data_IF_140828532956
#
_entry.id   IF_140828532956
#
_cell.length_a   1.000
_cell.length_b   1.000
_cell.length_c   1.000
_cell.angle_alpha   90.00
_cell.angle_beta   90.00
_cell.angle_gamma   90.00
#
_symmetry.space_group_name_H-M   'P 1'
#
loop_
_entity.id
_entity.type
_entity.pdbx_description
1 polymer ?
#
# COMPACT_ATOMS: atom_id res chain seq x y z
N UNK A 1 10.83 1.53 8.88
CA UNK A 1 11.70 2.68 9.68
C UNK A 1 12.66 2.25 10.98
N UNK A 2 14.16 2.76 11.07
CA UNK A 2 14.55 3.22 12.38
C UNK A 2 14.27 4.05 13.09
N UNK A 3 14.23 3.92 14.13
CA UNK A 3 13.76 5.01 15.46
C UNK A 3 14.71 6.51 15.06
N UNK A 4 16.09 6.21 14.30
CA UNK A 4 16.72 7.35 13.80
C UNK A 4 16.43 7.82 12.17
N UNK A 5 16.12 6.65 11.36
CA UNK A 5 15.71 7.33 10.25
C UNK A 5 14.19 8.24 10.50
N UNK A 6 13.58 7.70 11.20
CA UNK A 6 12.18 9.02 11.53
C UNK A 6 12.53 9.77 12.39
N UNK A 7 13.73 9.70 13.40
CA UNK A 7 13.99 11.08 13.70
C UNK A 7 14.41 12.61 12.62
N UNK A 8 15.26 11.60 11.78
CA UNK A 8 16.34 12.26 10.98
C UNK A 8 14.99 13.11 9.86
N UNK A 9 13.83 12.52 9.31
CA UNK A 9 12.91 12.53 8.75
C UNK A 9 12.40 13.86 9.32
N UNK A 10 11.62 13.73 10.75
CA UNK A 10 11.23 14.32 11.31
C UNK A 10 11.85 16.08 11.00
N UNK A 11 12.86 16.30 11.70
CA UNK A 11 14.35 17.37 10.94
C UNK A 11 14.42 17.81 9.98
N UNK A 12 14.65 17.24 8.59
CA UNK A 12 14.19 17.43 7.41
C UNK A 12 13.38 18.04 7.48
N UNK A 13 12.18 17.47 7.33
CA UNK A 13 10.70 18.01 7.32
C UNK A 13 10.04 19.08 7.58
N UNK A 14 11.06 19.36 9.04
CA UNK A 14 10.76 20.56 9.43
C UNK A 14 11.17 21.53 9.57
N UNK A 15 12.61 21.79 8.59
CA UNK A 15 13.86 22.61 8.27
C UNK A 15 13.33 22.74 6.61
N UNK A 16 12.69 21.75 5.96
CA UNK A 16 12.51 21.92 4.69
C UNK A 16 11.12 21.51 3.90
N UNK A 17 10.08 21.81 4.62
CA UNK A 17 8.37 21.26 4.05
C UNK A 17 8.69 21.26 2.64
N UNK A 18 8.44 22.15 2.45
CA UNK A 18 8.43 22.73 0.72
C UNK A 18 9.04 21.92 -0.35
N UNK A 19 10.32 21.06 0.01
CA UNK A 19 11.34 20.35 -0.95
C UNK A 19 9.71 19.07 -1.61
N UNK A 20 9.92 19.31 -2.77
CA UNK A 20 9.35 18.36 -3.82
C UNK A 20 10.14 17.11 -4.23
N UNK A 21 9.41 15.96 -4.36
CA UNK A 21 10.11 14.78 -4.81
C UNK A 21 8.85 14.13 -5.32
N UNK A 22 9.44 13.85 -6.98
CA UNK A 22 9.31 13.27 -7.65
C UNK A 22 9.48 11.44 -7.90
N UNK A 23 8.16 10.75 -8.38
CA UNK A 23 8.10 9.13 -8.23
C UNK A 23 9.25 8.52 -8.93
N UNK A 24 9.95 9.67 -10.27
CA UNK A 24 11.16 9.05 -10.93
C UNK A 24 12.22 9.47 -10.11
N UNK A 25 12.73 9.90 -9.17
CA UNK A 25 13.51 10.83 -8.62
C UNK A 25 13.96 9.17 -7.30
N UNK A 26 12.71 8.70 -6.86
CA UNK A 26 12.98 7.63 -6.20
C UNK A 26 12.95 5.70 -7.04
N UNK A 27 13.21 5.72 -8.43
CA UNK A 27 13.00 4.98 -8.88
C UNK A 27 12.30 3.91 -8.73
N UNK A 28 10.93 4.05 -8.41
CA UNK A 28 9.69 3.43 -8.19
C UNK A 28 8.93 2.84 -9.46
N UNK A 29 8.65 1.74 -9.55
CA UNK A 29 7.79 1.69 -10.21
C UNK A 29 6.11 1.16 -10.22
N UNK A 30 5.39 1.62 -9.85
CA UNK A 30 4.49 1.28 -9.09
C UNK A 30 3.11 0.44 -10.04
N UNK A 31 3.51 -0.01 -11.59
CA UNK A 31 2.79 -0.98 -12.15
C UNK A 31 3.39 -0.75 -13.50
N UNK A 32 3.06 -2.34 -14.02
CA UNK A 32 3.94 -2.62 -14.74
C UNK A 32 2.96 -1.99 -16.49
N UNK A 33 2.22 -1.53 -16.19
CA UNK A 33 0.81 -1.28 -17.45
C UNK A 33 1.33 0.32 -17.09
N UNK A 34 2.69 0.54 -18.36
CA UNK A 34 3.23 1.56 -18.44
C UNK A 34 2.11 2.42 -19.86
N UNK A 35 1.18 1.99 -20.28
CA UNK A 35 0.73 2.72 -21.04
C UNK A 35 -0.81 3.41 -20.01
N UNK A 36 -0.76 3.11 -19.12
CA UNK A 36 -1.96 3.64 -17.80
C UNK A 36 -1.19 4.59 -17.23
N UNK A 37 -0.04 4.27 -16.85
CA UNK A 37 1.00 5.14 -15.75
C UNK A 37 1.18 6.65 -17.13
N UNK A 38 1.57 6.33 -18.33
CA UNK A 38 1.42 7.88 -19.06
C UNK A 38 0.68 8.74 -19.01
N UNK A 39 -0.65 7.74 -19.09
CA UNK A 39 -2.20 8.24 -19.22
C UNK A 39 -2.49 9.40 -17.93
N UNK A 40 -1.94 8.43 -16.49
CA UNK A 40 -2.22 9.21 -15.35
C UNK A 40 -1.29 10.41 -15.20
N UNK A 41 -0.24 10.17 -15.31
CA UNK A 41 1.00 11.68 -15.78
C UNK A 41 0.07 12.78 -16.17
N UNK A 42 -0.68 12.71 -17.49
CA UNK A 42 -1.34 13.48 -18.08
C UNK A 42 -2.70 13.73 -17.85
N UNK A 43 -2.84 13.27 -16.36
CA UNK A 43 -4.13 13.60 -16.18
C UNK A 43 -4.06 14.68 -15.25
N UNK A 44 -5.24 16.11 -15.48
CA UNK A 44 -5.07 17.04 -14.31
C UNK A 44 -5.07 17.12 -12.92
N UNK A 45 -5.50 15.73 -12.64
CA UNK A 45 -5.69 15.33 -11.46
C UNK A 45 -4.61 14.82 -10.27
N UNK A 46 -3.73 14.21 -11.46
CA UNK A 46 -2.52 13.86 -10.86
C UNK A 46 -1.49 14.26 -10.16
N UNK A 47 -0.87 13.92 -9.20
CA UNK A 47 0.04 14.88 -8.48
C UNK A 47 1.30 13.89 -8.86
N UNK A 48 2.03 14.96 -9.63
CA UNK A 48 3.88 14.50 -10.46
C UNK A 48 4.67 14.93 -8.91
N UNK A 49 4.41 15.55 -8.09
CA UNK A 49 5.61 16.07 -6.92
C UNK A 49 4.43 15.97 -6.14
N UNK A 50 5.38 15.21 -4.62
CA UNK A 50 4.69 15.36 -3.40
C UNK A 50 5.35 16.10 -2.58
N UNK A 51 4.98 16.89 -1.39
CA UNK A 51 6.35 17.63 -0.32
C UNK A 51 6.57 16.78 0.24
N UNK A 52 7.92 17.02 0.83
CA UNK A 52 8.83 16.07 1.88
C UNK A 52 7.71 15.93 3.27
N UNK A 53 7.01 17.06 3.58
CA UNK A 53 6.14 17.14 4.93
C UNK A 53 4.65 16.32 4.58
N UNK A 54 4.00 15.89 3.50
CA UNK A 54 3.27 15.45 3.12
C UNK A 54 3.60 13.56 3.01
N UNK A 55 4.72 13.49 2.38
CA UNK A 55 5.19 12.09 2.49
C UNK A 55 5.32 11.45 3.94
N UNK A 56 6.29 13.11 5.01
CA UNK A 56 5.89 12.31 6.35
C UNK A 56 5.08 11.97 6.93
N UNK A 57 3.97 13.00 7.13
CA UNK A 57 2.88 12.87 7.28
C UNK A 57 1.95 11.32 6.55
N UNK A 58 1.91 10.90 5.37
CA UNK A 58 1.80 9.77 4.81
C UNK A 58 2.26 8.29 5.69
N UNK A 59 4.05 8.60 5.97
CA UNK A 59 4.46 7.36 7.00
C UNK A 59 4.05 7.68 8.15
N UNK A 60 3.89 8.61 8.92
CA UNK A 60 3.58 8.54 10.47
C UNK A 60 1.89 7.95 10.30
N UNK A 61 1.27 8.05 9.70
CA UNK A 61 -0.55 7.50 9.44
C UNK A 61 -0.42 6.26 9.02
N UNK A 62 0.52 5.79 8.21
CA UNK A 62 1.11 3.68 8.14
C UNK A 62 1.39 3.35 9.34
N UNK A 63 2.24 4.21 10.13
CA UNK A 63 2.46 3.90 11.42
C UNK A 63 1.83 3.35 12.92
N UNK A 64 0.56 4.34 12.44
CA UNK A 64 -0.66 4.70 13.25
C UNK A 64 -1.61 3.56 12.76
N UNK A 65 -1.80 3.18 11.13
CA UNK A 65 -2.43 2.23 10.92
C UNK A 65 -1.53 0.85 11.36
N UNK A 66 -0.58 0.60 11.27
CA UNK A 66 0.18 -0.44 11.44
C UNK A 66 0.05 -0.81 13.08
N UNK A 67 -0.07 -0.08 13.93
CA UNK A 67 -0.61 -0.15 15.66
C UNK A 67 -2.35 -0.63 15.80
N UNK A 68 -2.84 0.08 14.82
CA UNK A 68 -4.44 -0.17 15.10
C UNK A 68 -4.73 -1.44 14.14
N UNK A 69 -3.87 -2.62 13.66
CA UNK A 69 -4.18 -3.47 12.96
C UNK A 69 -5.11 -4.23 13.39
N UNK A 70 -4.29 -4.30 14.90
CA UNK A 70 -4.75 -5.37 15.70
C UNK A 70 -6.24 -5.37 16.35
N UNK A 71 -6.99 -4.38 16.46
CA UNK A 71 -8.25 -3.87 16.41
C UNK A 71 -9.03 -4.09 14.98
N UNK A 72 -8.92 -4.43 14.36
CA UNK A 72 -9.74 -4.93 13.40
C UNK A 72 -10.53 -5.96 13.48
N UNK A 73 -12.23 -5.14 13.23
CA UNK A 73 -13.38 -6.52 13.69
C UNK A 73 -14.16 -6.84 12.32
N UNK A 74 -13.83 -6.10 11.39
CA UNK A 74 -14.88 -6.18 10.41
C UNK A 74 -14.26 -6.87 9.52
N UNK A 75 -14.83 -7.68 8.19
CA UNK A 75 -14.16 -8.84 7.38
C UNK A 75 -13.43 -7.48 6.36
N UNK A 76 -12.20 -8.18 6.53
CA UNK A 76 -11.02 -7.58 4.94
C UNK A 76 -10.58 -8.90 4.37
N UNK A 77 -10.39 -7.96 3.13
CA UNK A 77 -9.54 -8.55 1.98
C UNK A 77 -8.11 -8.08 1.82
N UNK A 78 -6.76 -8.11 2.21
CA UNK A 78 -5.84 -7.88 1.95
C UNK A 78 -5.50 -8.36 0.59
N UNK A 79 -4.87 -7.66 -0.48
CA UNK A 79 -4.47 -7.61 -1.77
C UNK A 79 -2.99 -7.19 -1.55
N UNK A 80 -1.55 -7.97 -2.17
CA UNK A 80 -0.36 -8.00 -1.82
C UNK A 80 0.29 -7.72 -3.40
N UNK A 81 1.07 -7.40 -3.79
CA UNK A 81 1.89 -7.62 -5.22
C UNK A 81 3.25 -7.88 -4.65
N UNK A 82 3.95 -8.89 -4.97
CA UNK A 82 5.52 -8.92 -4.72
C UNK A 82 6.18 -8.24 -4.79
N UNK A 83 6.01 -7.06 -5.95
CA UNK A 83 6.41 -6.20 -6.49
C UNK A 83 6.28 -5.14 -6.15
N UNK A 84 5.81 -4.69 -5.11
CA UNK A 84 5.66 -3.30 -4.25
C UNK A 84 6.62 -2.92 -3.29
N UNK A 85 7.04 -1.87 -4.18
CA UNK A 85 8.09 -1.06 -4.25
C UNK A 85 7.81 -0.15 -3.04
N UNK A 86 6.21 0.90 -2.95
CA UNK A 86 6.01 1.54 -1.84
C UNK A 86 5.48 1.12 -1.01
N UNK A 87 4.72 -0.32 -0.82
CA UNK A 87 4.60 -0.93 0.73
C UNK A 87 5.68 -2.20 0.91
N UNK A 88 6.87 -2.11 1.46
CA UNK A 88 7.68 -3.05 1.66
C UNK A 88 7.16 -4.40 2.52
N UNK A 89 7.48 -5.48 1.85
CA UNK A 89 6.95 -6.69 2.03
C UNK A 89 6.95 -6.77 3.66
N UNK A 90 7.89 -6.16 4.41
CA UNK A 90 8.53 -6.80 5.31
C UNK A 90 7.59 -6.28 6.57
N UNK A 91 6.80 -4.84 6.29
CA UNK A 91 5.41 -3.80 6.31
C UNK A 91 4.16 -4.83 6.37
N UNK A 92 3.87 -4.99 5.33
CA UNK A 92 2.53 -6.08 5.59
C UNK A 92 2.76 -7.51 5.99
N UNK A 93 3.46 -8.03 6.16
CA UNK A 93 3.98 -8.88 7.19
C UNK A 93 3.98 -8.43 8.65
N UNK A 94 4.29 -7.77 9.05
CA UNK A 94 4.42 -6.99 10.56
C UNK A 94 2.49 -6.62 10.14
N UNK A 95 2.12 -5.88 9.55
CA UNK A 95 0.37 -5.71 10.01
C UNK A 95 -0.37 -6.96 10.30
N UNK A 96 -0.13 -8.08 8.97
CA UNK A 96 -0.52 -9.28 8.76
C UNK A 96 -0.50 -10.30 10.03
N UNK A 97 0.99 -10.08 11.06
CA UNK A 97 0.82 -10.53 12.06
C UNK A 97 0.29 -10.12 13.61
N UNK A 98 0.05 -8.57 13.48
CA UNK A 98 -1.09 -8.00 14.25
C UNK A 98 -2.43 -8.15 13.68
N UNK A 99 -2.88 -9.09 12.95
CA UNK A 99 -4.35 -8.78 12.31
C UNK A 99 -5.15 -10.12 13.67
N UNK A 100 -5.88 -9.68 14.07
CA UNK A 100 -6.48 -10.90 15.14
C UNK A 100 -6.60 -12.34 14.40
N UNK A 101 -6.59 -13.35 15.55
CA UNK A 101 -5.99 -14.49 15.30
C UNK A 101 -6.42 -15.15 15.35
N UNK A 102 -7.82 -14.91 16.47
CA UNK A 102 -9.06 -16.00 17.38
C UNK A 102 -10.08 -16.15 15.61
N UNK A 103 -10.20 -17.13 16.12
CA UNK A 103 -11.07 -17.83 14.84
C UNK A 103 -12.90 -17.78 15.42
N UNK A 104 -13.59 -17.82 14.20
CA UNK A 104 -13.37 -17.31 12.84
C UNK A 104 -12.56 -16.34 12.31
N UNK A 105 -11.48 -16.79 11.50
CA UNK A 105 -10.99 -15.51 11.15
C UNK A 105 -11.51 -14.67 10.34
N UNK A 106 -11.53 -13.54 10.07
CA UNK A 106 -12.49 -12.38 9.90
C UNK A 106 -11.58 -11.85 8.60
N UNK A 107 -10.30 -11.89 8.11
CA UNK A 107 -9.87 -11.67 7.05
C UNK A 107 -9.17 -12.99 6.58
N UNK A 108 -8.68 -12.42 4.95
CA UNK A 108 -7.75 -13.37 4.32
C UNK A 108 -6.71 -12.39 3.21
N UNK A 109 -6.18 -13.02 2.82
CA UNK A 109 -4.90 -12.73 2.21
C UNK A 109 -4.38 -13.27 0.55
N UNK A 110 -4.47 -12.16 -0.43
CA UNK A 110 -4.22 -12.80 -1.80
C UNK A 110 -2.87 -12.41 -2.40
N UNK A 111 -1.83 -13.32 -2.62
CA UNK A 111 -0.67 -12.82 -2.64
C UNK A 111 -0.19 -12.84 -4.64
N UNK A 112 0.02 -11.50 -5.30
CA UNK A 112 0.30 -11.73 -6.40
C UNK A 112 1.56 -12.01 -6.62
N UNK A 113 2.40 -12.80 -7.23
CA UNK A 113 3.71 -12.88 -7.21
C UNK A 113 4.10 -11.66 -8.57
N UNK A 114 3.32 -11.59 -9.22
CA UNK A 114 4.03 -10.69 -9.89
C UNK A 114 3.38 -9.47 -10.27
N UNK A 115 2.68 -9.07 -9.10
CA UNK A 115 1.51 -7.60 -8.98
C UNK A 115 2.59 -6.86 -8.59
N UNK A 116 2.35 -5.71 -8.71
CA UNK A 116 3.10 -4.16 -8.24
C UNK A 116 1.96 -3.51 -7.29
N UNK A 117 2.18 -2.18 -7.01
CA UNK A 117 1.19 -1.06 -6.01
C UNK A 117 -0.33 -1.07 -6.29
N UNK A 118 0.00 -0.94 -7.66
CA UNK A 118 -1.27 -0.47 -8.70
C UNK A 118 -2.00 -1.57 -8.78
N UNK A 119 -2.47 -2.88 -8.23
CA UNK A 119 -2.55 -4.45 -8.55
C UNK A 119 -4.21 -4.28 -9.36
N UNK A 120 -5.16 -3.20 -8.85
CA UNK A 120 -6.52 -3.14 -9.66
C UNK A 120 -5.72 -2.13 -11.59
N UNK A 121 -4.95 -2.24 -11.34
CA UNK A 121 -4.53 -1.40 -12.89
C UNK A 121 -2.91 -1.94 -13.63
N UNK A 122 -2.29 -2.96 -12.75
CA UNK A 122 -1.93 -3.99 -13.89
C UNK A 122 -2.17 -4.74 -14.79
N UNK A 123 -1.31 -4.88 -15.91
CA UNK A 123 -1.78 -5.68 -16.82
C UNK A 123 -2.57 -6.83 -16.36
N UNK A 124 -2.49 -7.65 -15.60
CA UNK A 124 -2.91 -9.03 -14.56
C UNK A 124 -3.96 -8.43 -14.45
N UNK A 125 -4.96 -7.11 -14.16
CA UNK A 125 -5.70 -6.45 -13.26
C UNK A 125 -7.09 -7.48 -12.99
N UNK A 126 -7.44 -8.14 -14.55
CA UNK A 126 -8.62 -9.09 -14.50
C UNK A 126 -8.82 -10.21 -13.19
N UNK A 127 -7.76 -10.92 -12.73
CA UNK A 127 -7.31 -11.56 -12.18
C UNK A 127 -7.75 -11.17 -10.38
N UNK A 128 -7.01 -9.65 -10.07
CA UNK A 128 -7.07 -9.29 -8.86
C UNK A 128 -8.83 -8.54 -8.77
N UNK A 129 -9.37 -8.64 -10.21
CA UNK A 129 -10.91 -7.82 -10.25
C UNK A 129 -12.25 -9.14 -9.23
N UNK A 130 -11.69 -10.61 -10.14
CA UNK A 130 -12.34 -11.42 -9.89
C UNK A 130 -11.93 -11.62 -8.32
N UNK A 131 -11.20 -11.70 -7.84
CA UNK A 131 -10.67 -12.18 -6.41
C UNK A 131 -11.34 -11.26 -5.68
N UNK A 132 -11.42 -10.05 -5.69
CA UNK A 132 -12.34 -8.94 -4.89
C UNK A 132 -14.15 -9.14 -5.32
N UNK A 133 -14.27 -9.50 -6.71
CA UNK A 133 -15.63 -9.77 -6.73
C UNK A 133 -15.89 -11.21 -5.88
N UNK A 134 -15.41 -12.06 -6.03
CA UNK A 134 -15.20 -13.28 -5.28
C UNK A 134 -15.54 -13.06 -4.01
N UNK A 135 -14.76 -12.73 -3.60
CA UNK A 135 -14.90 -12.21 -1.55
C UNK A 135 -15.93 -11.61 -1.66
N UNK A 136 -16.68 -10.27 -2.30
CA UNK A 136 -17.19 -9.60 -2.15
C UNK A 136 -18.89 -10.57 -2.12
N UNK A 137 -18.97 -11.51 -2.85
CA UNK A 137 -20.34 -12.02 -3.00
C UNK A 137 -20.39 -12.98 -1.88
N UNK A 138 -18.99 -13.86 -1.41
CA UNK A 138 -19.07 -15.07 -0.67
C UNK A 138 -18.84 -14.29 0.75
N UNK A 139 -19.68 -13.23 1.32
CA UNK A 139 -19.24 -12.83 2.28
C UNK A 139 -19.08 -13.23 3.54
N UNK A 140 -19.16 -14.83 3.92
CA UNK A 140 -19.47 -15.82 4.71
C UNK A 140 -18.30 -16.60 4.53
N UNK A 141 -17.19 -17.38 3.35
CA UNK A 141 -16.74 -18.17 3.38
C UNK A 141 -14.91 -17.52 3.28
N UNK A 142 -14.50 -17.29 4.26
CA UNK A 142 -13.01 -16.94 4.87
C UNK A 142 -13.30 -18.48 5.44
N UNK A 143 -12.96 -19.65 4.76
CA UNK A 143 -12.27 -20.91 4.95
C UNK A 143 -10.53 -21.00 4.43
N UNK A 144 -9.88 -21.26 5.48
CA UNK A 144 -8.58 -21.61 5.24
C UNK A 144 -8.31 -21.95 3.79
#
# INVERSE_FOLDING_TARGET
MSVWQSKAMDVISSIFPMIKITPESLNISPSDNLNMLESLRDAALYINETRLDSIYGHTNLMDQTLEASNYQRKPLLVLYGAKDDLAPKFRACKMLSKLPQKKPKRWRVVFYPNGYHLLSRDLDRSVVIRDIKAWSISKETVTP
#
